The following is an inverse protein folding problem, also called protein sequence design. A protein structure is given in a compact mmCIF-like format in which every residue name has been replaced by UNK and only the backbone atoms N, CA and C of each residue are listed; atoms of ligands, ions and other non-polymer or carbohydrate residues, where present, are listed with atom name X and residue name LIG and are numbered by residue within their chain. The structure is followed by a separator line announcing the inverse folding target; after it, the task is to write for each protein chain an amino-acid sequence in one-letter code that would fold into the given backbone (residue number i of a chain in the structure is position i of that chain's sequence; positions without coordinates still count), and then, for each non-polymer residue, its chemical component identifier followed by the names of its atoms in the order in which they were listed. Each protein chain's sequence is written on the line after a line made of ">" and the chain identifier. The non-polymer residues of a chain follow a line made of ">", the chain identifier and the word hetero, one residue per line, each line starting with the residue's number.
data_IF_082224960233
#
_entry.id   IF_082224960233
#
_cell.length_a   1.000
_cell.length_b   1.000
_cell.length_c   1.000
_cell.angle_alpha   90.00
_cell.angle_beta   90.00
_cell.angle_gamma   90.00
#
_symmetry.space_group_name_H-M   'P 1'
#
loop_
_entity.id
_entity.type
_entity.pdbx_description
1 polymer ?
#
# COMPACT_ATOMS: atom_id res chain seq x y z
N UNK A 1 1.61 9.69 9.44
CA UNK A 1 0.76 8.65 8.76
C UNK A 1 1.26 7.59 10.85
N UNK A 2 -0.42 7.48 10.69
CA UNK A 2 -0.80 6.86 12.22
C UNK A 2 -0.21 5.42 11.88
N UNK A 3 0.24 4.39 13.14
CA UNK A 3 0.57 2.97 12.94
C UNK A 3 -0.43 2.10 12.89
N UNK A 4 -1.46 2.30 12.43
CA UNK A 4 -2.29 1.65 12.21
C UNK A 4 -3.64 1.63 11.53
N UNK A 5 -3.07 2.75 10.46
CA UNK A 5 -4.29 3.03 9.65
C UNK A 5 -4.37 2.19 8.57
N UNK A 6 -4.90 2.02 7.57
CA UNK A 6 -5.41 1.09 6.69
C UNK A 6 -5.84 1.97 5.21
N UNK A 7 -6.60 2.63 5.87
CA UNK A 7 -7.01 3.79 4.11
C UNK A 7 -5.65 4.96 4.54
N UNK A 8 -4.96 5.41 4.97
CA UNK A 8 -4.42 6.58 4.51
C UNK A 8 -2.67 6.08 3.84
N UNK A 9 -2.38 4.98 3.61
CA UNK A 9 -1.60 4.68 2.83
C UNK A 9 -1.75 4.93 1.53
N UNK A 10 -2.61 4.14 0.97
CA UNK A 10 -3.18 4.61 -0.30
C UNK A 10 -2.86 5.88 -1.43
N UNK A 11 -3.85 6.60 -0.40
CA UNK A 11 -3.92 8.30 -0.53
C UNK A 11 -2.46 8.98 -0.26
N UNK A 12 -1.65 8.38 0.52
CA UNK A 12 -0.28 9.02 1.16
C UNK A 12 0.64 8.98 -0.46
N UNK A 13 0.58 7.63 -0.93
CA UNK A 13 0.92 7.75 -2.11
C UNK A 13 1.08 8.20 -3.26
N UNK A 14 -0.47 8.44 -3.26
CA UNK A 14 -0.79 10.11 -4.22
C UNK A 14 0.34 11.19 -4.34
N UNK A 15 0.53 11.40 -3.05
CA UNK A 15 1.70 12.85 -2.37
C UNK A 15 2.49 12.50 -3.19
N UNK A 16 3.51 13.38 -3.27
CA UNK A 16 4.91 13.84 -4.05
C UNK A 16 6.09 13.44 -2.97
N UNK A 17 5.77 13.48 -1.73
CA UNK A 17 6.81 12.85 -0.76
C UNK A 17 6.40 12.33 0.31
N UNK A 18 6.68 10.98 0.73
CA UNK A 18 6.14 10.34 1.93
C UNK A 18 7.07 10.22 2.75
N UNK A 19 7.07 10.42 3.79
CA UNK A 19 7.80 10.36 5.11
C UNK A 19 6.97 9.31 6.17
N UNK A 20 7.95 8.75 6.74
CA UNK A 20 7.28 7.85 7.35
C UNK A 20 8.18 7.65 9.15
N UNK A 21 7.45 7.18 9.81
CA UNK A 21 8.59 6.81 11.05
C UNK A 21 9.10 5.75 11.17
N UNK A 22 10.14 5.04 11.41
CA UNK A 22 10.84 3.78 12.27
C UNK A 22 10.17 2.31 12.23
N UNK A 23 8.82 2.77 13.22
CA UNK A 23 8.19 2.28 13.44
C UNK A 23 6.61 1.80 12.86
N UNK A 24 6.80 2.53 11.57
CA UNK A 24 5.99 2.47 10.59
C UNK A 24 5.86 1.07 9.73
N UNK A 25 4.73 0.29 9.87
CA UNK A 25 3.99 -0.74 8.84
C UNK A 25 3.34 -0.89 8.03
N UNK A 26 3.74 -1.76 6.79
CA UNK A 26 2.92 -1.43 5.95
C UNK A 26 2.10 -2.78 5.62
N UNK A 27 0.92 -3.14 4.92
CA UNK A 27 0.35 -4.53 4.86
C UNK A 27 -0.42 -4.47 3.60
N UNK A 28 -1.03 -5.04 2.73
CA UNK A 28 -2.48 -5.43 1.90
C UNK A 28 -3.25 -6.26 2.19
N UNK A 29 -4.33 -6.15 3.40
CA UNK A 29 -5.07 -7.10 4.15
C UNK A 29 -6.09 -7.19 3.06
N UNK A 30 -5.98 -6.84 1.79
CA UNK A 30 -7.08 -6.97 0.84
C UNK A 30 -7.24 -8.99 0.57
N UNK A 31 -6.04 -9.69 0.30
CA UNK A 31 -6.17 -10.74 -0.10
C UNK A 31 -6.38 -12.03 0.79
N UNK A 32 -5.95 -11.20 2.41
CA UNK A 32 -5.92 -12.24 3.67
C UNK A 32 -7.95 -11.74 3.78
N UNK A 33 -8.65 -11.14 3.44
CA UNK A 33 -9.88 -10.98 3.46
C UNK A 33 -11.00 -10.92 2.49
N UNK A 34 -10.15 -12.01 1.33
CA UNK A 34 -10.20 -12.81 0.32
C UNK A 34 -11.38 -11.75 -0.94
N UNK A 35 -10.55 -10.66 -0.45
CA UNK A 35 -11.15 -8.90 -1.76
C UNK A 35 -9.69 -8.93 -2.40
N UNK A 36 -10.61 -8.44 -3.55
CA UNK A 36 -9.69 -8.46 -4.72
C UNK A 36 -9.56 -6.83 -4.18
N UNK A 37 -7.56 -6.09 -4.78
CA UNK A 37 -7.79 -4.60 -4.09
C UNK A 37 -7.74 -3.86 -5.27
N UNK A 38 -9.27 -3.41 -5.45
CA UNK A 38 -9.70 -2.89 -6.38
C UNK A 38 -10.00 -1.46 -6.02
N UNK A 39 -9.97 -0.79 -4.98
CA UNK A 39 -9.21 0.66 -4.32
C UNK A 39 -8.35 1.35 -5.04
N UNK A 40 -7.84 0.94 -6.04
CA UNK A 40 -6.49 1.28 -6.78
C UNK A 40 -5.09 1.29 -5.77
N UNK A 41 -4.98 0.51 -4.78
CA UNK A 41 -4.05 0.14 -4.38
C UNK A 41 -3.11 -0.95 -5.03
N UNK A 42 -3.89 -1.50 -6.22
CA UNK A 42 -3.14 -2.68 -6.81
C UNK A 42 -2.02 -1.86 -8.14
N UNK A 43 -2.61 -0.98 -8.56
CA UNK A 43 -2.06 0.24 -9.71
C UNK A 43 -1.22 1.01 -8.81
N UNK A 44 -1.21 1.08 -7.90
CA UNK A 44 -0.33 1.93 -6.94
C UNK A 44 1.06 1.45 -6.70
N UNK A 45 0.77 0.07 -6.70
CA UNK A 45 2.06 -0.68 -6.14
C UNK A 45 2.66 -1.48 -7.32
N UNK A 46 2.04 -1.31 -8.27
CA UNK A 46 2.16 -1.62 -9.92
C UNK A 46 3.15 -0.47 -10.64
N UNK A 47 2.49 0.85 -9.92
CA UNK A 47 3.36 1.94 -10.58
C UNK A 47 4.77 2.12 -9.68
N UNK A 48 4.71 1.98 -8.24
CA UNK A 48 6.09 2.53 -7.63
C UNK A 48 7.16 1.19 -7.55
N UNK A 49 6.30 0.17 -7.46
CA UNK A 49 7.69 -1.07 -7.23
C UNK A 49 8.10 -1.82 -8.44
N UNK A 50 7.20 -1.28 -10.04
CA UNK A 50 6.96 -1.82 -11.19
C UNK A 50 6.06 -3.37 -11.35
N UNK A 51 5.87 -3.93 -12.21
CA UNK A 51 4.59 -5.05 -12.13
C UNK A 51 4.98 -6.62 -11.61
N UNK A 52 6.42 -6.89 -11.40
CA UNK A 52 6.64 -7.75 -10.94
C UNK A 52 6.40 -7.66 -9.08
N UNK A 53 7.21 -6.89 -8.80
CA UNK A 53 7.63 -6.80 -7.28
C UNK A 53 5.85 -5.99 -6.76
N UNK A 54 5.24 -5.07 -7.28
CA UNK A 54 4.11 -5.09 -7.25
C UNK A 54 2.79 -6.19 -7.15
N UNK A 55 3.11 -6.94 -7.81
CA UNK A 55 2.18 -8.10 -7.90
C UNK A 55 2.63 -8.98 -6.73
N UNK A 56 4.13 -9.44 -6.77
CA UNK A 56 4.40 -10.08 -5.53
C UNK A 56 3.85 -9.65 -4.23
N UNK A 57 4.19 -8.65 -4.03
CA UNK A 57 3.49 -7.72 -2.56
C UNK A 57 2.43 -7.81 -2.57
N UNK A 58 1.13 -7.62 -3.33
CA UNK A 58 -0.24 -7.99 -2.91
C UNK A 58 -0.63 -9.22 -3.43
N UNK A 59 0.00 -10.13 -3.91
CA UNK A 59 -0.80 -11.54 -3.29
C UNK A 59 0.43 -12.28 -2.45
N UNK A 60 1.70 -11.55 -2.04
CA UNK A 60 1.65 -12.24 -0.41
C UNK A 60 1.45 -11.60 0.47
N UNK A 61 0.88 -10.63 0.88
CA UNK A 61 -0.04 -9.88 1.71
C UNK A 61 1.32 -9.59 3.19
N UNK A 62 2.31 -9.28 2.99
CA UNK A 62 3.27 -9.26 3.35
C UNK A 62 3.32 -8.41 4.55
N UNK A 63 3.94 -8.04 5.75
CA UNK A 63 3.78 -6.74 6.34
C UNK A 63 5.41 -6.16 5.50
N UNK A 64 5.35 -5.30 5.73
CA UNK A 64 7.14 -4.49 5.53
C UNK A 64 7.37 -3.67 6.07
N UNK A 65 8.51 -3.03 6.94
CA UNK A 65 8.56 -2.37 8.24
C UNK A 65 8.94 -0.87 6.73
N UNK A 66 9.69 0.24 7.86
CA UNK A 66 9.59 1.14 7.20
C UNK A 66 11.08 1.22 6.45
N UNK A 67 12.05 0.40 6.68
CA UNK A 67 13.43 0.24 6.39
C UNK A 67 13.08 -0.01 4.38
N UNK A 68 12.65 -1.53 4.88
CA UNK A 68 11.87 -2.02 3.72
C UNK A 68 11.13 -1.01 2.03
N UNK A 69 10.83 -0.26 3.17
CA UNK A 69 9.40 0.96 2.54
C UNK A 69 10.31 1.53 1.79
N UNK A 70 11.67 2.13 2.36
CA UNK A 70 12.46 3.25 1.82
C UNK A 70 13.62 2.36 0.46
N UNK A 71 14.40 1.50 0.68
CA UNK A 71 14.43 0.63 0.12
C UNK A 71 14.20 0.47 -1.46
N UNK A 72 12.60 0.65 -1.31
CA UNK A 72 11.85 -0.18 -2.29
C UNK A 72 11.40 1.20 -3.05
N UNK A 73 11.74 2.43 -2.54
CA UNK A 73 10.82 3.75 -2.70
C UNK A 73 9.77 3.83 -2.98
N UNK A 74 8.96 3.08 -1.80
CA UNK A 74 7.36 3.56 -1.34
C UNK A 74 7.18 4.23 -0.54
N UNK A 75 8.55 5.15 0.49
CA UNK A 75 8.69 6.22 1.35
C UNK A 75 10.02 7.11 0.26
N UNK A 76 10.05 8.22 0.93
CA UNK A 76 11.15 9.09 0.58
C UNK A 76 12.42 9.19 1.73
N UNK A 77 11.62 9.08 3.01
CA UNK A 77 12.82 9.12 4.48
C UNK A 77 11.97 8.48 5.31
N UNK A 78 12.98 7.80 6.43
CA UNK A 78 12.40 7.46 7.29
C UNK A 78 12.93 8.33 8.33
N UNK A 79 12.10 8.64 9.18
CA UNK A 79 13.05 9.65 10.42
C UNK A 79 12.33 9.09 11.84
N UNK A 80 12.75 9.67 12.75
CA UNK A 80 13.03 8.80 14.20
C UNK A 80 11.14 9.37 15.07
N UNK A 81 11.02 8.64 15.99
CA UNK A 81 9.07 8.63 16.16
C UNK A 81 9.08 10.26 16.42
N UNK A 82 8.18 10.99 16.49
CA UNK A 82 7.98 12.46 16.97
C UNK A 82 8.45 13.40 15.63
N UNK A 83 9.36 13.11 14.90
CA UNK A 83 9.94 14.25 13.98
C UNK A 83 9.21 14.45 12.76
N UNK A 84 8.05 13.41 12.10
CA UNK A 84 7.96 13.45 10.81
C UNK A 84 7.44 14.95 10.91
N UNK A 85 6.32 15.12 11.79
CA UNK A 85 5.67 16.57 11.19
C UNK A 85 6.38 17.70 10.86
N UNK A 86 7.63 17.86 12.31
CA UNK A 86 8.49 18.74 11.78
C UNK A 86 9.78 18.67 10.40
N UNK A 87 9.94 17.61 10.10
CA UNK A 87 10.68 17.34 8.28
C UNK A 87 9.53 17.57 7.76
N UNK A 88 8.11 17.62 7.60
CA UNK A 88 7.23 17.48 6.65
C UNK A 88 7.31 19.48 6.69
N UNK A 89 7.56 20.11 7.71
CA UNK A 89 7.71 21.81 7.77
C UNK A 89 8.64 21.98 7.00
N UNK A 90 9.81 21.45 7.27
CA UNK A 90 11.07 21.86 6.54
C UNK A 90 11.10 21.46 5.45
N UNK A 91 10.50 20.61 4.72
CA UNK A 91 10.58 20.39 3.18
C UNK A 91 9.59 21.41 2.44
N UNK A 92 8.45 21.55 3.39
CA UNK A 92 6.90 22.25 2.92
C UNK A 92 8.03 23.93 2.74
N UNK A 93 8.72 23.98 3.69
CA UNK A 93 9.34 25.47 3.36
C UNK A 93 10.60 25.98 2.64
N UNK A 94 11.36 24.53 2.06
CA UNK A 94 12.15 24.63 1.35
C UNK A 94 11.24 24.70 -0.30
N UNK A 95 10.23 24.20 -0.49
CA UNK A 95 9.18 24.18 -1.45
C UNK A 95 8.83 25.49 -1.45
N UNK A 96 8.45 26.18 -0.56
CA UNK A 96 7.54 27.75 -0.55
C UNK A 96 8.91 28.44 -1.30
N UNK A 97 9.98 28.47 -1.02
CA UNK A 97 10.99 29.50 -1.41
C UNK A 97 11.41 29.48 -3.29
N UNK A 98 10.45 28.21 -3.95
CA UNK A 98 10.09 28.48 -5.10
C UNK A 98 8.76 29.46 -5.74
N UNK A 99 9.01 30.07 -6.68
CA UNK A 99 7.70 30.96 -7.59
C UNK A 99 6.91 29.92 -7.36
N UNK A 100 5.37 30.56 -7.40
CA UNK A 100 4.00 29.86 -7.00
C UNK A 100 4.01 29.12 -7.94
N UNK A 101 3.99 29.44 -9.56
CA UNK A 101 3.60 29.19 -10.73
C UNK A 101 4.68 28.19 -10.77
N UNK A 102 5.71 27.97 -10.73
CA UNK A 102 6.36 26.74 -11.11
C UNK A 102 6.44 25.87 -9.82
N UNK A 103 5.89 25.96 -8.70
CA UNK A 103 5.42 24.69 -8.00
C UNK A 103 4.38 24.48 -8.49
N UNK A 104 2.67 25.03 -8.61
CA UNK A 104 2.27 24.32 -9.49
C UNK A 104 2.09 23.72 -10.49
N UNK A 105 2.81 24.29 -11.70
CA UNK A 105 3.13 23.54 -12.95
C UNK A 105 4.26 21.86 -12.35
N UNK A 106 5.24 22.48 -11.54
CA UNK A 106 6.02 20.76 -11.11
C UNK A 106 5.08 20.25 -10.24
N UNK A 107 4.10 20.41 -9.52
CA UNK A 107 2.69 19.33 -9.28
C UNK A 107 2.04 19.05 -10.18
N UNK A 108 1.55 19.84 -10.71
CA UNK A 108 0.94 19.02 -12.34
C UNK A 108 1.36 18.10 -12.66
N UNK A 109 2.77 18.43 -13.21
CA UNK A 109 3.66 17.51 -13.73
C UNK A 109 3.90 16.23 -13.21
N UNK A 110 3.93 16.05 -11.66
CA UNK A 110 4.82 15.57 -11.27
C UNK A 110 3.57 14.29 -10.74
N UNK A 111 2.34 14.84 -10.54
CA UNK A 111 1.02 13.78 -10.54
C UNK A 111 0.43 12.72 -11.61
N UNK A 112 1.41 13.61 -13.21
CA UNK A 112 0.58 13.47 -14.16
C UNK A 112 0.72 11.39 -14.25
N UNK A 113 1.77 10.80 -14.43
CA UNK A 113 1.41 9.57 -14.74
C UNK A 113 0.59 8.67 -13.89
N UNK A 114 0.96 9.26 -12.43
CA UNK A 114 -0.23 8.36 -11.35
C UNK A 114 -1.33 8.94 -12.18
N UNK A 115 -1.53 9.82 -12.35
CA UNK A 115 -3.27 10.76 -12.29
C UNK A 115 -3.83 9.52 -13.79
N UNK A 116 -3.27 9.32 -15.13
CA UNK A 116 -3.17 8.68 -16.12
C UNK A 116 -3.76 7.07 -15.88
N UNK A 117 -2.86 6.67 -14.89
CA UNK A 117 -3.13 5.61 -14.86
C UNK A 117 -4.12 5.20 -13.86
N UNK A 118 -4.59 5.98 -12.82
CA UNK A 118 -5.80 6.02 -12.34
C UNK A 118 -7.55 6.22 -12.93
N UNK A 119 -7.25 7.47 -14.12
CA UNK A 119 -8.22 7.10 -15.54
C UNK A 119 -8.42 6.58 -16.06
N UNK A 120 -7.39 5.68 -16.66
CA UNK A 120 -7.30 4.48 -17.38
C UNK A 120 -8.15 3.30 -16.94
N UNK A 121 -7.52 2.29 -15.74
CA UNK A 121 -7.48 1.69 -15.16
C UNK A 121 -8.61 1.33 -13.76
N UNK A 122 -8.59 2.50 -12.69
CA UNK A 122 -9.23 2.66 -11.55
C UNK A 122 -10.40 1.98 -11.96
N UNK A 123 -11.16 2.11 -12.98
CA UNK A 123 -12.75 1.86 -13.27
C UNK A 123 -12.91 0.53 -13.20
N UNK A 124 -11.60 -0.68 -13.77
CA UNK A 124 -11.53 -1.70 -14.33
C UNK A 124 -11.40 -2.54 -12.49
N UNK A 125 -10.87 -1.82 -11.85
CA UNK A 125 -10.21 -2.44 -10.50
C UNK A 125 -11.38 -2.57 -9.40
N UNK A 126 -11.92 -1.31 -9.45
CA UNK A 126 -13.19 -1.28 -8.64
C UNK A 126 -14.43 -2.21 -9.10
N UNK A 127 -14.69 -2.33 -10.51
CA UNK A 127 -15.84 -2.96 -10.62
C UNK A 127 -15.26 -4.80 -10.21
N UNK A 128 -13.99 -4.88 -10.60
CA UNK A 128 -13.69 -6.32 -10.36
C UNK A 128 -13.85 -6.91 -8.36
N UNK A 129 -13.35 -5.83 -7.72
CA UNK A 129 -13.82 -5.54 -6.45
C UNK A 129 -14.73 -5.61 -5.95
N UNK A 130 -16.01 -5.12 -6.70
CA UNK A 130 -17.22 -4.66 -6.23
C UNK A 130 -17.66 -6.25 -6.92
N UNK A 131 -17.12 -6.86 -7.72
CA UNK A 131 -17.61 -8.66 -8.48
C UNK A 131 -17.16 -9.48 -7.87
N UNK A 132 -16.12 -9.40 -7.20
CA UNK A 132 -15.35 -10.49 -5.95
C UNK A 132 -16.07 -10.31 -4.82
N UNK A 133 -16.50 -9.55 -4.49
CA UNK A 133 -17.72 -9.31 -2.98
C UNK A 133 -19.10 -9.96 -3.43
N UNK A 134 -19.29 -9.70 -4.59
CA UNK A 134 -21.02 -10.37 -4.93
C UNK A 134 -20.68 -11.80 -5.48
N UNK A 135 -19.82 -12.34 -5.68
CA UNK A 135 -19.35 -14.00 -5.86
C UNK A 135 -19.23 -14.27 -4.41
N UNK A 136 -18.84 -13.95 -3.87
CA UNK A 136 -18.35 -14.23 -2.21
C UNK A 136 -19.89 -14.36 -1.30
N UNK A 137 -20.80 -13.33 -1.40
CA UNK A 137 -22.00 -12.83 -0.89
C UNK A 137 -23.15 -14.21 -1.23
N UNK A 138 -22.56 -14.33 -2.90
CA UNK A 138 -23.63 -15.49 -3.65
C UNK A 138 -23.03 -16.80 -3.34
N UNK A 139 -21.92 -17.07 -2.77
CA UNK A 139 -21.49 -18.78 -2.07
C UNK A 139 -21.84 -18.83 -0.59
N UNK A 140 -22.79 -17.43 -0.22
CA UNK A 140 -22.72 -17.48 1.30
C UNK A 140 -21.85 -17.38 2.36
N UNK A 141 -20.44 -16.20 1.76
CA UNK A 141 -19.05 -16.27 2.52
C UNK A 141 -19.07 -15.18 3.30
N UNK A 142 -20.47 -14.06 3.18
CA UNK A 142 -20.79 -13.04 3.64
C UNK A 142 -21.88 -13.21 4.80
N UNK A 143 -21.56 -13.23 5.79
CA UNK A 143 -22.89 -12.81 7.12
C UNK A 143 -23.13 -14.04 7.68
N UNK A 144 -22.39 -15.35 7.45
CA UNK A 144 -22.91 -16.26 8.07
C UNK A 144 -21.93 -16.12 9.42
N UNK A 145 -22.48 -17.21 10.52
CA UNK A 145 -21.91 -17.57 11.40
C UNK A 145 -20.07 -18.45 11.24
N UNK A 146 -20.55 -19.26 10.16
CA UNK A 146 -19.52 -20.25 9.51
C UNK A 146 -18.72 -19.44 8.35
N UNK A 147 -18.66 -17.51 8.58
CA UNK A 147 -17.97 -17.33 7.07
C UNK A 147 -16.79 -17.14 8.88
N UNK A 148 -16.94 -17.15 10.02
CA UNK A 148 -15.79 -16.93 10.62
C UNK A 148 -15.03 -17.88 10.57
N UNK A 149 -15.06 -19.28 10.80
CA UNK A 149 -14.57 -20.83 10.60
C UNK A 149 -14.08 -20.68 9.40
N UNK A 150 -14.25 -20.50 8.09
CA UNK A 150 -14.04 -20.33 6.98
C UNK A 150 -12.45 -19.44 7.21
N UNK A 151 -12.95 -17.85 7.66
CA UNK A 151 -12.04 -16.96 7.56
C UNK A 151 -10.84 -17.78 8.80
N UNK A 152 -10.93 -18.08 9.47
CA UNK A 152 -9.68 -18.95 10.27
C UNK A 152 -9.05 -19.92 9.54
N UNK A 153 -9.70 -20.26 8.72
CA UNK A 153 -8.46 -21.49 8.31
C UNK A 153 -8.33 -21.34 6.70
N UNK A 154 -8.98 -19.88 6.15
CA UNK A 154 -8.20 -18.99 5.25
C UNK A 154 -6.88 -18.35 6.04
N UNK A 155 -7.05 -17.74 7.00
CA UNK A 155 -6.01 -16.91 7.39
C UNK A 155 -5.11 -17.89 8.33
N UNK A 156 -5.22 -19.13 8.54
CA UNK A 156 -4.26 -20.17 9.42
C UNK A 156 -3.55 -20.09 7.79
N UNK A 157 -4.04 -20.69 6.75
CA UNK A 157 -2.89 -21.19 5.42
C UNK A 157 -2.52 -19.70 4.75
N UNK A 158 -3.32 -18.61 5.12
CA UNK A 158 -2.56 -17.38 4.43
C UNK A 158 -1.04 -17.46 5.66
N UNK A 159 -1.43 -17.55 6.88
CA UNK A 159 -0.73 -17.20 7.88
C UNK A 159 0.81 -18.34 7.61
N UNK A 160 0.26 -20.01 7.56
CA UNK A 160 1.51 -20.88 7.32
C UNK A 160 2.29 -20.40 5.70
N UNK A 161 1.91 -19.79 4.82
CA UNK A 161 2.19 -19.28 3.68
C UNK A 161 3.48 -18.06 3.97
N UNK A 162 2.91 -16.87 5.15
CA UNK A 162 4.22 -15.99 5.65
C UNK A 162 4.99 -16.37 6.09
N UNK A 163 4.50 -17.35 7.30
CA UNK A 163 5.86 -17.96 7.50
C UNK A 163 7.07 -18.65 6.66
N UNK A 164 6.26 -19.45 6.05
CA UNK A 164 7.37 -20.04 4.73
C UNK A 164 8.11 -19.27 4.31
N UNK A 165 7.68 -17.99 3.73
CA UNK A 165 8.41 -16.69 3.23
C UNK A 165 8.49 -16.45 4.02
N UNK A 166 9.07 -15.55 5.00
CA UNK A 166 10.18 -15.19 6.05
C UNK A 166 10.93 -15.60 6.21
N UNK A 167 10.95 -17.22 6.50
CA UNK A 167 12.24 -18.03 6.69
C UNK A 167 13.43 -17.99 5.34
N UNK A 168 12.56 -17.92 4.09
CA UNK A 168 13.25 -18.30 2.86
C UNK A 168 14.35 -16.56 2.41
N UNK A 169 13.63 -16.09 3.46
CA UNK A 169 14.22 -14.47 2.93
C UNK A 169 15.13 -13.51 4.26
N UNK A 170 15.32 -14.15 5.18
CA UNK A 170 16.08 -13.78 6.47
C UNK A 170 17.75 -14.44 5.61
N UNK A 171 18.58 -13.24 5.96
CA UNK A 171 19.74 -13.64 5.05
C UNK A 171 20.72 -14.97 5.93
N UNK A 172 21.10 -16.02 5.29
CA UNK A 172 21.49 -16.93 6.33
C UNK A 172 22.84 -16.13 6.70
N UNK A 173 22.69 -15.64 7.42
CA UNK A 173 24.18 -15.06 8.03
C UNK A 173 25.30 -16.48 8.42
N UNK A 174 26.09 -16.51 7.30
CA UNK A 174 27.32 -17.59 7.93
C UNK A 174 28.39 -17.03 8.21
#
# INVERSE_FOLDING_TARGET
>A
CHPRSWLPLGLCHAVRCDICTEDTKMEVPHAQGGLVPGDGMGLMFQHYLGTKRGNYYMMTTRQVNAQQMLDWGLVSEVVAKGHVVERAWEIARMWKTMPYENRTIMSNLAKRPLKKLLVEDLKLHTVSEQYGSLLRVAAGDLGDENSAQQDEKYISRVNDWRYATQDMMEPQTA
#
